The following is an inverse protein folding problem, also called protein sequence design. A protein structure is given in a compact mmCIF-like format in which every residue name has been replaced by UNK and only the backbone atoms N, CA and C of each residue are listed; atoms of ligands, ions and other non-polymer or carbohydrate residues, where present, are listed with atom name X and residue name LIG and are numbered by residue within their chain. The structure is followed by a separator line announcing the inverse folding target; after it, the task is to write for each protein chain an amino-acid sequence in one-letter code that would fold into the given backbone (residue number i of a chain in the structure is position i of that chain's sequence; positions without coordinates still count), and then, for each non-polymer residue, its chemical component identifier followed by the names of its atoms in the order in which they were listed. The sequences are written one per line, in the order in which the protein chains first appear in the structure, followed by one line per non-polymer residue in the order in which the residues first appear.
data_IF_231565778140
#
_entry.id   IF_231565778140
#
_cell.length_a   1.000
_cell.length_b   1.000
_cell.length_c   1.000
_cell.angle_alpha   90.00
_cell.angle_beta   90.00
_cell.angle_gamma   90.00
#
_symmetry.space_group_name_H-M   'P 1'
#
loop_
_entity.id
_entity.type
_entity.pdbx_description
1 polymer ?
#
# COMPACT_ATOMS: atom_id res chain seq x y z
N UNK A 1 -4.07 20.06 1.37
CA UNK A 1 -3.77 19.04 1.95
C UNK A 1 -4.26 19.78 3.84
N UNK A 2 -5.76 18.73 3.83
CA UNK A 2 -5.65 19.05 5.57
C UNK A 2 -4.44 17.89 6.18
N UNK A 3 -3.89 19.17 7.19
CA UNK A 3 -2.61 18.19 8.03
C UNK A 3 -2.70 16.78 8.45
N UNK A 4 -4.06 16.34 8.41
CA UNK A 4 -4.30 15.05 8.55
C UNK A 4 -4.15 14.06 7.74
N UNK A 5 -4.31 14.35 6.32
CA UNK A 5 -4.30 13.49 5.25
C UNK A 5 -2.75 13.35 4.89
N UNK A 6 -1.72 14.25 5.54
CA UNK A 6 -0.25 14.17 5.07
C UNK A 6 0.48 13.38 6.07
N UNK A 7 -0.43 13.53 7.43
CA UNK A 7 0.41 13.01 8.74
C UNK A 7 0.41 11.33 8.22
N UNK A 8 -1.03 11.11 7.56
CA UNK A 8 -1.18 9.42 7.43
C UNK A 8 -0.37 8.92 6.59
N UNK A 9 -0.44 9.48 5.59
CA UNK A 9 0.26 8.87 4.53
C UNK A 9 2.04 8.77 4.62
N UNK A 10 2.55 10.00 5.38
CA UNK A 10 4.08 9.74 6.11
C UNK A 10 4.19 8.87 6.90
N UNK A 11 2.90 8.41 7.89
CA UNK A 11 3.12 7.15 8.51
C UNK A 11 3.12 5.68 7.99
N UNK A 12 2.18 6.00 7.40
CA UNK A 12 2.19 4.57 5.99
C UNK A 12 3.45 4.51 5.70
N UNK A 13 3.61 5.62 4.71
CA UNK A 13 4.99 5.69 4.24
C UNK A 13 6.23 4.58 5.05
N UNK A 14 6.30 5.16 6.48
CA UNK A 14 7.34 4.98 7.40
C UNK A 14 7.13 3.47 7.73
N UNK A 15 5.48 3.12 8.11
CA UNK A 15 5.39 2.13 8.58
C UNK A 15 6.10 0.54 7.38
N UNK A 16 5.33 0.33 6.15
CA UNK A 16 5.14 -0.02 4.95
C UNK A 16 6.45 -0.43 4.52
N UNK A 17 7.66 0.55 4.70
CA UNK A 17 8.95 1.01 4.69
C UNK A 17 10.19 0.17 5.65
N UNK A 18 9.35 -0.24 6.76
CA UNK A 18 10.09 -0.85 7.38
C UNK A 18 9.32 -2.11 7.71
N UNK A 19 8.18 -2.55 7.28
CA UNK A 19 8.21 -3.80 6.81
C UNK A 19 8.78 -4.66 5.34
N UNK A 20 8.73 -3.53 4.26
CA UNK A 20 9.21 -3.97 3.07
C UNK A 20 11.15 -4.43 3.67
N UNK A 21 11.60 -3.57 4.26
CA UNK A 21 12.76 -3.91 4.83
C UNK A 21 12.82 -5.49 5.77
N UNK A 22 12.22 -5.79 6.32
CA UNK A 22 12.20 -6.85 7.87
C UNK A 22 11.49 -8.16 6.58
N UNK A 23 10.78 -7.87 5.47
CA UNK A 23 10.90 -9.17 4.45
C UNK A 23 11.13 -9.05 3.90
N UNK A 24 12.29 -8.29 3.89
CA UNK A 24 13.50 -8.54 2.53
C UNK A 24 15.19 -8.94 3.32
N UNK A 25 14.79 -8.74 4.40
CA UNK A 25 15.79 -9.56 5.38
C UNK A 25 15.68 -10.62 5.41
N UNK A 26 14.61 -10.94 5.94
CA UNK A 26 13.78 -12.36 5.95
C UNK A 26 13.90 -13.49 4.68
N UNK A 27 13.94 -12.39 3.37
CA UNK A 27 13.91 -13.57 1.86
C UNK A 27 15.91 -13.84 1.99
N UNK A 28 16.57 -12.93 2.02
CA UNK A 28 17.84 -12.64 2.24
C UNK A 28 18.44 -14.31 3.18
N UNK A 29 18.25 -13.99 4.36
CA UNK A 29 18.02 -15.48 5.44
C UNK A 29 17.72 -16.61 4.85
N UNK A 30 16.48 -16.46 4.09
CA UNK A 30 15.58 -18.02 4.08
C UNK A 30 15.59 -18.54 2.67
N UNK A 31 16.06 -17.64 1.73
CA UNK A 31 15.67 -17.70 0.26
C UNK A 31 14.69 -18.44 -0.37
N UNK A 32 13.58 -17.21 0.44
CA UNK A 32 12.13 -18.32 0.32
C UNK A 32 11.61 -17.50 -1.05
N UNK A 33 11.24 -17.79 -2.14
CA UNK A 33 10.70 -17.30 -3.24
C UNK A 33 9.31 -16.51 -2.78
N UNK A 34 8.31 -17.03 -1.23
CA UNK A 34 7.06 -16.38 -0.93
C UNK A 34 7.58 -15.26 -0.31
N UNK A 35 8.84 -15.30 0.44
CA UNK A 35 9.03 -13.84 1.00
C UNK A 35 9.83 -12.84 0.12
N UNK A 36 10.24 -13.12 -1.60
CA UNK A 36 10.64 -12.25 -2.07
C UNK A 36 9.67 -12.00 -2.51
N UNK A 37 8.44 -12.58 -3.04
CA UNK A 37 7.42 -11.85 -3.44
C UNK A 37 6.13 -10.93 -2.23
N UNK A 38 6.63 -11.06 -0.93
CA UNK A 38 6.03 -10.41 -0.16
C UNK A 38 6.70 -9.04 -0.31
N UNK A 39 8.09 -9.20 0.15
CA UNK A 39 9.03 -8.11 0.22
C UNK A 39 8.56 -7.26 -0.94
N UNK A 40 8.65 -7.88 -2.49
CA UNK A 40 8.02 -6.70 -4.10
C UNK A 40 7.04 -5.61 -3.49
N UNK A 41 6.22 -7.10 -2.82
CA UNK A 41 5.29 -6.02 -2.77
C UNK A 41 4.73 -4.81 -1.70
N UNK A 42 5.06 -5.32 -0.57
CA UNK A 42 5.01 -3.74 0.50
C UNK A 42 6.07 -2.95 -0.06
N UNK A 43 7.33 -2.88 -0.97
CA UNK A 43 8.04 -2.61 -1.40
C UNK A 43 7.42 -1.51 -2.77
N UNK A 44 6.61 -1.92 -3.56
CA UNK A 44 5.24 -1.16 -4.19
C UNK A 44 4.68 -0.55 -3.85
N UNK A 45 4.09 -1.11 -2.54
CA UNK A 45 3.32 -0.25 -1.71
C UNK A 45 3.99 1.04 -1.07
N UNK A 46 5.23 0.96 -0.48
CA UNK A 46 5.79 1.80 -0.43
C UNK A 46 6.33 3.23 -1.46
N UNK A 47 6.41 2.71 -2.49
CA UNK A 47 6.46 3.46 -3.99
C UNK A 47 5.30 4.27 -3.95
N UNK A 48 4.22 3.80 -3.92
CA UNK A 48 2.57 4.37 -3.92
C UNK A 48 2.99 5.29 -3.05
N UNK A 49 2.72 5.23 -1.59
CA UNK A 49 3.22 6.17 -1.09
C UNK A 49 3.80 7.16 -1.25
N UNK A 50 5.26 6.93 -1.67
CA UNK A 50 5.99 8.18 -2.47
C UNK A 50 5.40 8.88 -3.04
N UNK A 51 5.13 8.09 -4.61
CA UNK A 51 4.14 9.18 -5.33
C UNK A 51 2.77 9.77 -5.18
N UNK A 52 2.27 9.40 -3.96
CA UNK A 52 1.03 10.32 -3.51
C UNK A 52 1.81 11.44 -2.63
N UNK A 53 2.87 11.03 -2.36
CA UNK A 53 3.33 12.62 -1.28
C UNK A 53 3.29 13.07 -2.39
N UNK A 54 4.60 12.97 -3.57
CA UNK A 54 4.86 13.09 -4.61
C UNK A 54 4.06 14.43 -5.33
N UNK A 55 2.95 13.29 -6.03
CA UNK A 55 1.53 13.90 -6.75
C UNK A 55 1.16 15.66 -5.19
N UNK A 56 0.86 15.02 -4.42
CA UNK A 56 0.58 16.08 -3.56
C UNK A 56 1.47 17.10 -3.21
N UNK A 57 2.72 16.93 -3.31
CA UNK A 57 3.49 18.18 -2.90
C UNK A 57 3.39 18.61 -4.57
N UNK A 58 3.37 18.44 -5.78
CA UNK A 58 3.26 18.68 -7.02
C UNK A 58 2.08 19.97 -7.13
N UNK A 59 0.88 19.23 -6.71
CA UNK A 59 -0.27 19.89 -6.67
C UNK A 59 -0.60 21.06 -5.34
N UNK A 60 0.26 21.50 -4.65
CA UNK A 60 0.45 22.97 -4.54
C UNK A 60 1.23 23.78 -4.61
N UNK A 61 2.02 23.31 -5.76
CA UNK A 61 2.67 24.69 -6.90
C UNK A 61 1.52 25.50 -7.07
N UNK A 62 2.13 26.67 -6.92
CA UNK A 62 1.62 28.15 -7.24
C UNK A 62 1.15 28.18 -8.80
N UNK A 63 -0.13 28.90 -9.12
CA UNK A 63 -0.15 29.42 -11.21
C UNK A 63 1.14 30.08 -11.27
N UNK A 64 1.36 29.35 -12.70
CA UNK A 64 2.42 30.14 -13.41
C UNK A 64 2.17 30.22 -14.50
N UNK A 65 2.64 30.80 -15.83
CA UNK A 65 1.97 31.19 -17.18
C UNK A 65 1.75 30.12 -17.93
N UNK A 66 2.23 28.54 -17.87
CA UNK A 66 1.99 27.49 -18.23
C UNK A 66 0.84 26.66 -17.61
N UNK A 67 0.60 27.41 -16.67
CA UNK A 67 -0.61 26.77 -15.92
C UNK A 67 -1.43 28.42 -14.73
N UNK A 68 -2.40 28.54 -15.74
CA UNK A 68 -2.87 30.14 -15.04
C UNK A 68 -3.99 29.67 -13.99
N UNK A 69 -4.44 28.03 -13.70
CA UNK A 69 -5.47 27.99 -12.53
C UNK A 69 -4.27 27.05 -11.50
N UNK A 70 -3.33 27.11 -11.23
CA UNK A 70 -2.61 26.14 -10.41
C UNK A 70 -2.55 24.29 -11.21
N UNK A 71 -1.42 24.20 -10.42
CA UNK A 71 -1.39 22.37 -10.34
C UNK A 71 -1.75 21.62 -9.40
N UNK A 72 -3.43 22.10 -8.92
CA UNK A 72 -4.20 21.51 -8.06
C UNK A 72 -4.71 19.81 -8.81
N UNK A 73 -4.36 19.95 -10.00
CA UNK A 73 -4.96 18.74 -10.91
C UNK A 73 -4.28 17.72 -10.87
N UNK A 74 -3.00 17.69 -10.41
CA UNK A 74 -1.35 16.65 -10.66
C UNK A 74 -1.92 15.78 -9.67
N UNK A 75 -2.93 16.41 -8.42
CA UNK A 75 -3.39 14.92 -7.76
C UNK A 75 -3.83 13.61 -8.34
N UNK A 76 -4.66 13.69 -9.15
CA UNK A 76 -5.53 13.22 -9.31
C UNK A 76 -4.43 12.39 -10.76
N UNK A 77 -3.73 12.83 -11.70
CA UNK A 77 -3.04 12.19 -12.28
C UNK A 77 -1.95 11.14 -11.44
N UNK A 78 -1.42 11.22 -10.58
CA UNK A 78 -0.26 10.77 -9.70
C UNK A 78 -1.38 9.59 -8.89
N UNK A 79 -2.33 10.07 -8.59
CA UNK A 79 -3.25 9.10 -7.90
C UNK A 79 -3.87 7.87 -8.87
N UNK A 80 -4.22 8.48 -9.80
CA UNK A 80 -4.14 7.71 -11.66
C UNK A 80 -3.16 6.80 -11.75
N UNK A 81 -1.83 7.14 -11.51
CA UNK A 81 -0.64 6.51 -11.89
C UNK A 81 -0.47 4.89 -10.79
N UNK A 82 -0.71 5.79 -9.35
CA UNK A 82 -1.06 4.71 -8.55
C UNK A 82 -1.65 3.85 -8.82
N UNK A 83 -2.67 3.79 -9.29
CA UNK A 83 -3.81 2.90 -9.45
C UNK A 83 -3.22 2.10 -10.32
N UNK A 84 -2.77 2.61 -11.85
CA UNK A 84 -2.24 2.08 -12.68
C UNK A 84 -0.82 0.41 -12.15
N UNK A 85 -0.06 1.15 -11.01
CA UNK A 85 1.08 0.56 -11.10
C UNK A 85 0.64 -0.45 -9.80
N UNK A 86 -0.54 -0.19 -8.88
CA UNK A 86 -1.28 -1.14 -8.14
C UNK A 86 -1.99 -2.44 -8.82
N UNK A 87 -2.34 -2.15 -10.02
CA UNK A 87 -2.97 -3.19 -10.83
C UNK A 87 -2.38 -3.98 -12.17
N UNK A 88 -1.17 -3.30 -11.97
CA UNK A 88 -0.47 -3.80 -12.59
C UNK A 88 1.13 -4.66 -11.71
N UNK A 89 2.12 -4.24 -11.51
CA UNK A 89 2.18 -4.22 -10.02
C UNK A 89 1.78 -5.13 -8.99
N UNK A 90 0.59 -4.86 -8.48
CA UNK A 90 0.28 -6.17 -7.60
C UNK A 90 -0.67 -7.30 -8.35
N UNK A 91 -1.50 -6.52 -9.24
CA UNK A 91 -2.59 -7.42 -9.59
C UNK A 91 -2.07 -8.42 -10.37
N UNK A 92 -1.66 -8.02 -11.73
CA UNK A 92 -0.89 -9.01 -12.78
C UNK A 92 0.17 -9.63 -12.69
N UNK A 93 1.04 -9.42 -11.77
CA UNK A 93 2.28 -10.02 -11.26
C UNK A 93 1.38 -11.11 -10.18
N UNK A 94 0.86 -10.83 -9.21
CA UNK A 94 0.38 -12.16 -8.08
C UNK A 94 -0.56 -13.30 -8.99
N UNK A 95 -1.31 -12.52 -10.28
CA UNK A 95 -2.16 -13.55 -11.15
C UNK A 95 -0.79 -14.27 -11.80
N UNK A 96 0.04 -13.50 -12.06
CA UNK A 96 1.10 -14.76 -12.72
C UNK A 96 1.51 -15.81 -11.71
N UNK A 97 2.33 -15.28 -10.92
CA UNK A 97 2.68 -15.86 -9.79
C UNK A 97 2.07 -16.93 -9.25
N UNK A 98 0.42 -16.95 -9.37
CA UNK A 98 -0.11 -17.42 -9.03
C UNK A 98 -0.67 -18.55 -9.87
N UNK A 99 -0.51 -18.33 -11.00
CA UNK A 99 -0.81 -19.47 -12.35
C UNK A 99 0.46 -20.09 -12.13
N UNK A 100 1.67 -19.84 -11.78
CA UNK A 100 3.14 -20.13 -11.85
C UNK A 100 3.11 -21.24 -11.41
N UNK A 101 2.89 -20.91 -9.68
CA UNK A 101 2.94 -21.90 -8.55
C UNK A 101 2.18 -22.87 -8.62
N UNK A 102 0.86 -23.38 -9.35
CA UNK A 102 -0.02 -24.05 -9.61
C UNK A 102 0.69 -25.08 -10.69
N UNK A 103 1.28 -24.29 -11.53
CA UNK A 103 1.38 -24.97 -13.09
C UNK A 103 3.28 -25.68 -12.77
N UNK A 104 4.13 -25.18 -11.92
CA UNK A 104 5.25 -25.80 -11.14
C UNK A 104 5.42 -25.90 -9.80
N UNK A 105 4.87 -26.45 -9.22
CA UNK A 105 4.90 -26.75 -7.61
C UNK A 105 6.45 -26.97 -7.32
N UNK A 106 6.62 -26.06 -6.78
CA UNK A 106 8.38 -25.88 -6.36
C UNK A 106 7.87 -25.82 -4.52
N UNK A 107 8.71 -27.26 -3.60
CA UNK A 107 8.24 -26.95 -2.31
C UNK A 107 9.26 -26.21 -1.54
N UNK A 108 8.74 -25.00 -0.53
CA UNK A 108 8.97 -24.27 0.11
C UNK A 108 10.04 -24.94 1.09
N UNK A 109 11.04 -24.88 0.69
CA UNK A 109 12.00 -24.85 2.04
C UNK A 109 12.13 -24.02 3.22
N UNK A 110 12.10 -24.66 4.82
CA UNK A 110 12.03 -24.27 5.76
C UNK A 110 10.38 -24.07 6.11
N UNK A 111 9.68 -24.25 5.79
CA UNK A 111 7.72 -24.11 6.12
C UNK A 111 7.67 -22.83 7.36
N UNK A 112 8.40 -23.74 8.40
CA UNK A 112 8.21 -22.85 9.79
C UNK A 112 8.76 -21.24 9.74
N UNK A 113 9.81 -21.13 9.51
CA UNK A 113 10.30 -19.96 8.83
C UNK A 113 9.51 -19.04 8.29
N UNK A 114 8.58 -19.42 7.00
CA UNK A 114 7.58 -19.05 6.27
C UNK A 114 6.47 -18.65 7.28
N UNK A 115 5.95 -19.38 7.86
CA UNK A 115 4.77 -18.94 8.78
C UNK A 115 5.11 -17.80 9.84
N UNK A 116 6.63 -18.32 10.50
CA UNK A 116 6.93 -17.44 11.25
C UNK A 116 7.18 -15.56 10.74
N UNK A 117 7.59 -15.32 9.57
CA UNK A 117 7.12 -14.09 8.61
C UNK A 117 6.33 -13.45 8.27
N UNK A 118 5.06 -14.81 7.97
CA UNK A 118 3.82 -14.35 8.06
C UNK A 118 2.88 -13.73 9.00
N UNK A 119 3.30 -14.56 10.08
CA UNK A 119 2.73 -14.06 11.35
C UNK A 119 3.51 -12.92 11.68
N UNK A 120 4.95 -12.62 11.27
CA UNK A 120 5.21 -11.16 11.70
C UNK A 120 4.79 -9.83 10.61
N UNK A 121 4.55 -10.45 9.66
CA UNK A 121 3.68 -9.44 8.64
C UNK A 121 2.34 -9.08 8.46
N UNK A 122 1.74 -10.03 9.16
CA UNK A 122 0.14 -9.38 9.48
C UNK A 122 0.13 -8.89 10.94
N UNK A 123 1.16 -8.99 11.92
CA UNK A 123 1.02 -8.46 12.80
C UNK A 123 1.66 -6.82 12.95
N UNK A 124 2.43 -6.50 11.51
CA UNK A 124 2.61 -5.13 11.22
C UNK A 124 1.98 -4.70 10.64
N UNK A 125 1.26 -5.36 9.31
CA UNK A 125 0.04 -4.91 8.42
C UNK A 125 -0.90 -4.43 9.80
N UNK A 126 -1.35 -5.54 10.25
CA UNK A 126 -2.35 -4.92 11.12
C UNK A 126 -2.04 -3.65 12.22
N UNK A 127 -0.95 -3.23 12.71
CA UNK A 127 -0.40 -2.15 13.14
C UNK A 127 -0.73 -1.14 11.88
N UNK A 128 -0.25 -1.43 10.45
CA UNK A 128 -0.44 -0.04 10.05
C UNK A 128 -1.44 0.20 9.65
N UNK A 129 -2.77 -0.47 9.02
CA UNK A 129 -4.18 -0.73 9.30
C UNK A 129 -4.89 0.22 10.21
N UNK A 130 -4.25 -0.33 11.40
CA UNK A 130 -5.15 0.35 12.68
C UNK A 130 -4.84 1.85 12.76
N UNK A 131 -3.12 1.86 12.33
CA UNK A 131 -2.90 3.90 12.44
C UNK A 131 -3.61 4.40 11.16
N UNK A 132 -3.47 3.89 9.73
CA UNK A 132 -4.53 4.37 8.54
C UNK A 132 -5.89 4.53 9.15
N UNK A 133 -6.62 3.64 10.18
CA UNK A 133 -8.09 3.49 10.51
C UNK A 133 -8.18 5.01 11.15
N UNK A 134 -7.33 5.20 11.89
CA UNK A 134 -7.40 6.13 13.31
C UNK A 134 -7.35 7.29 12.87
N UNK A 135 -6.40 7.04 11.46
CA UNK A 135 -6.25 8.89 11.42
C UNK A 135 -7.65 9.18 10.30
N UNK A 136 -8.11 7.81 9.48
CA UNK A 136 -9.21 8.38 8.54
C UNK A 136 -10.04 8.37 9.15
N UNK A 137 -10.37 7.63 10.72
CA UNK A 137 -11.34 8.23 11.52
C UNK A 137 -12.06 10.07 11.83
N UNK A 138 -10.27 10.45 11.72
CA UNK A 138 -10.49 12.02 12.37
C UNK A 138 -10.59 12.67 11.05
N UNK A 139 -11.11 12.40 9.91
CA UNK A 139 -11.52 12.70 8.62
C UNK A 139 -12.68 12.38 8.39
N UNK A 140 -12.99 11.04 8.60
CA UNK A 140 -14.59 10.43 8.28
C UNK A 140 -15.75 11.13 9.17
N UNK A 141 -16.89 11.38 9.04
CA UNK A 141 -17.83 11.90 9.56
C UNK A 141 -18.19 10.74 10.37
N UNK A 142 -19.03 10.71 11.64
CA UNK A 142 -19.04 9.65 12.75
C UNK A 142 -20.22 9.29 11.93
N UNK A 143 -21.31 9.71 11.30
CA UNK A 143 -22.89 9.51 10.75
C UNK A 143 -22.58 8.79 9.05
N UNK A 144 -21.28 8.83 9.08
CA UNK A 144 -20.94 8.00 7.29
C UNK A 144 -20.65 6.46 7.60
N UNK A 145 -21.26 5.55 6.61
CA UNK A 145 -20.21 4.47 6.69
C UNK A 145 -18.70 4.18 6.08
N UNK A 146 -18.02 3.27 6.30
CA UNK A 146 -16.87 3.17 5.18
C UNK A 146 -17.00 3.31 4.26
N UNK A 147 -18.16 2.35 3.71
CA UNK A 147 -18.21 2.25 1.63
C UNK A 147 -18.43 3.53 1.46
N UNK A 148 -19.34 4.11 2.51
CA UNK A 148 -19.83 5.38 1.37
C UNK A 148 -18.88 7.17 1.89
N UNK A 149 -18.01 6.51 2.42
CA UNK A 149 -16.35 7.27 2.89
C UNK A 149 -15.76 7.04 2.32
N UNK A 150 -15.06 5.61 1.76
CA UNK A 150 -14.69 5.40 0.39
C UNK A 150 -14.95 5.93 -1.00
N UNK A 151 -15.73 5.84 -1.29
CA UNK A 151 -17.06 6.26 -2.36
C UNK A 151 -16.69 7.52 -2.47
N UNK A 152 -16.73 8.47 -1.51
CA UNK A 152 -17.23 9.84 -1.63
C UNK A 152 -15.96 10.76 -1.23
N UNK A 153 -15.12 10.09 -1.02
CA UNK A 153 -13.79 10.67 -0.71
C UNK A 153 -13.08 11.79 -1.76
N UNK A 154 -12.96 13.16 -1.50
CA UNK A 154 -12.03 13.88 -2.72
C UNK A 154 -11.10 13.75 -2.58
N UNK A 155 -10.11 12.80 -1.50
CA UNK A 155 -9.54 13.00 -1.91
C UNK A 155 -8.87 11.52 -1.52
N UNK A 156 -8.23 10.82 -3.05
CA UNK A 156 -8.43 9.65 -3.23
C UNK A 156 -7.14 8.72 -2.05
N UNK A 157 -5.95 9.00 -1.62
CA UNK A 157 -5.06 9.41 -0.87
C UNK A 157 -4.94 7.77 0.05
N UNK A 158 -6.22 8.77 0.66
CA UNK A 158 -6.31 7.84 2.17
C UNK A 158 -7.44 6.73 1.95
N UNK A 159 -8.71 6.39 1.45
CA UNK A 159 -8.64 5.80 0.93
C UNK A 159 -8.02 4.32 0.09
N UNK A 160 -7.75 4.85 -0.61
CA UNK A 160 -6.50 3.81 -1.55
C UNK A 160 -5.49 2.94 -0.15
N UNK A 161 -4.67 3.77 0.37
CA UNK A 161 -4.00 2.92 1.46
C UNK A 161 -5.06 2.10 2.27
N UNK A 162 -6.14 2.42 2.51
CA UNK A 162 -6.66 1.73 3.38
C UNK A 162 -6.96 0.32 2.80
N UNK A 163 -7.47 0.55 1.11
CA UNK A 163 -7.87 -0.72 0.46
C UNK A 163 -6.98 -1.38 0.34
N UNK A 164 -5.58 -0.93 -0.35
CA UNK A 164 -3.97 -1.79 0.36
C UNK A 164 -4.34 -2.47 1.45
N UNK A 165 -3.69 -1.90 2.14
CA UNK A 165 -3.57 -2.30 3.45
C UNK A 165 -4.57 -3.89 3.85
N UNK A 166 -6.07 -3.24 3.68
CA UNK A 166 -6.94 -4.46 4.33
C UNK A 166 -6.91 -5.76 3.02
N UNK A 167 -6.20 -5.20 1.33
CA UNK A 167 -6.26 -6.56 0.72
C UNK A 167 -5.09 -7.09 1.32
N UNK A 168 -4.16 -6.42 1.09
CA UNK A 168 -2.92 -7.35 2.29
C UNK A 168 -3.34 -8.40 3.19
N UNK A 169 -3.71 -7.83 4.30
CA UNK A 169 -4.12 -8.59 5.09
C UNK A 169 -5.01 -9.88 4.88
N UNK A 170 -5.85 -9.46 4.33
CA UNK A 170 -6.68 -10.72 3.65
C UNK A 170 -5.76 -11.56 2.91
N UNK A 171 -5.13 -11.39 2.41
CA UNK A 171 -4.14 -11.85 1.39
C UNK A 171 -3.26 -12.81 2.07
N UNK A 172 -2.48 -12.27 3.33
CA UNK A 172 -1.51 -12.58 4.08
C UNK A 172 -2.46 -13.42 5.05
N UNK A 173 -3.25 -13.74 5.18
CA UNK A 173 -4.47 -14.88 6.04
C UNK A 173 -4.86 -15.52 5.39
N UNK A 174 -4.97 -15.42 4.04
CA UNK A 174 -5.27 -16.61 2.79
C UNK A 174 -3.75 -17.31 3.03
N UNK A 175 -2.77 -16.88 2.68
CA UNK A 175 -1.71 -17.43 2.38
C UNK A 175 -1.08 -18.24 4.08
N UNK A 176 -1.86 -18.01 4.89
CA UNK A 176 -1.11 -18.74 6.47
C UNK A 176 -1.93 -19.49 6.58
#
# INVERSE_FOLDING_TARGET
MQEGSKKAIVAAFTANLGISIAKFVGFILTQSAGLLAESVHSLADTSNQALLLFGSKRAKKEANSLHPFGYGRERYFWSFVVALVLFSMGGLFALYEGIHKISDPHETDNLAIAIGILVAAILLESYSLSTAVKEAQRIKPKSQSWLKFIKSAKQPELPVVLLEDVGAEIGLLLAL
#
